data_IF_367827137943
#
_entry.id   IF_367827137943
#
_cell.length_a   1.000
_cell.length_b   1.000
_cell.length_c   1.000
_cell.angle_alpha   90.00
_cell.angle_beta   90.00
_cell.angle_gamma   90.00
#
_symmetry.space_group_name_H-M   'P 1'
#
loop_
_entity.id
_entity.type
_entity.pdbx_description
1 polymer ?
#
# COMPACT_ATOMS: atom_id res chain seq x y z
N UNK A 1 -6.79 -27.65 21.52
CA UNK A 1 -6.29 -26.94 20.93
C UNK A 1 -5.45 -25.88 21.12
N UNK A 2 -3.92 -25.75 20.84
CA UNK A 2 -2.52 -24.75 21.57
C UNK A 2 -3.40 -23.30 20.70
N UNK A 3 -3.72 -22.70 21.26
CA UNK A 3 -3.86 -21.35 20.69
C UNK A 3 -3.01 -20.30 20.44
N UNK A 4 -2.56 -20.66 18.82
CA UNK A 4 -1.19 -19.81 18.53
C UNK A 4 -1.67 -19.30 18.00
N UNK A 5 -0.93 -17.98 18.12
CA UNK A 5 -1.14 -16.51 17.75
C UNK A 5 0.40 -15.86 17.35
N UNK A 6 -0.56 -15.12 16.09
CA UNK A 6 0.79 -14.37 15.65
C UNK A 6 0.79 -13.10 15.71
N UNK A 7 2.03 -12.35 15.26
CA UNK A 7 2.10 -10.80 15.38
C UNK A 7 2.29 -10.02 14.40
N UNK A 8 1.81 -9.62 13.66
CA UNK A 8 2.42 -8.29 12.41
C UNK A 8 2.23 -7.43 12.84
N UNK A 9 3.52 -6.94 11.99
CA UNK A 9 3.82 -5.24 12.25
C UNK A 9 3.85 -4.76 10.97
N UNK A 10 3.45 -3.95 10.63
CA UNK A 10 3.26 -2.22 9.58
C UNK A 10 3.87 -1.16 10.03
N UNK A 11 5.53 -1.11 9.44
CA UNK A 11 6.32 -0.48 9.68
C UNK A 11 6.54 0.64 9.06
N UNK A 12 6.46 1.82 9.40
CA UNK A 12 6.09 2.86 8.57
C UNK A 12 7.21 3.86 8.62
N UNK A 13 7.20 4.86 8.05
CA UNK A 13 8.24 6.05 8.65
C UNK A 13 7.74 7.10 9.64
N UNK A 14 6.54 7.40 9.82
CA UNK A 14 5.72 7.83 10.88
C UNK A 14 5.65 7.04 12.28
N UNK A 15 4.82 6.09 11.97
CA UNK A 15 4.30 5.20 12.66
C UNK A 15 4.83 4.02 12.97
N UNK A 16 4.56 3.02 13.72
CA UNK A 16 4.83 1.37 13.65
C UNK A 16 3.11 0.74 14.37
N UNK A 17 2.77 0.12 13.41
CA UNK A 17 1.67 -0.81 14.30
C UNK A 17 2.39 -2.24 14.49
N UNK A 18 1.52 -2.60 15.13
CA UNK A 18 1.64 -4.29 15.66
C UNK A 18 -0.04 -4.54 16.16
N UNK A 19 -0.08 -5.83 15.36
CA UNK A 19 -1.37 -6.19 16.09
C UNK A 19 -1.31 -7.82 16.34
N UNK A 20 -1.87 -8.12 17.33
CA UNK A 20 -1.86 -9.75 17.69
C UNK A 20 -3.27 -10.43 16.68
N UNK A 21 -3.11 -11.37 15.95
CA UNK A 21 -3.43 -12.31 15.48
C UNK A 21 -3.83 -13.29 15.60
N UNK A 22 -5.03 -13.90 15.40
CA UNK A 22 -5.26 -15.44 15.73
C UNK A 22 -5.41 -16.38 14.64
N UNK A 23 -5.55 -17.82 14.97
CA UNK A 23 -5.61 -18.58 13.70
C UNK A 23 -6.67 -18.42 12.33
N UNK A 24 -7.91 -17.85 12.59
CA UNK A 24 -8.66 -17.33 11.93
C UNK A 24 -8.34 -15.89 11.70
N UNK A 25 -7.29 -15.27 11.39
CA UNK A 25 -6.43 -14.24 10.81
C UNK A 25 -7.39 -12.93 11.73
N UNK A 26 -8.18 -13.36 12.79
CA UNK A 26 -8.98 -11.92 13.00
C UNK A 26 -7.81 -11.05 13.90
N UNK A 27 -7.68 -9.79 13.98
CA UNK A 27 -6.89 -9.10 15.06
C UNK A 27 -7.52 -8.99 16.58
N UNK A 28 -6.97 -9.64 17.16
CA UNK A 28 -7.18 -9.24 18.58
C UNK A 28 -7.02 -8.43 19.67
N UNK A 29 -5.81 -7.75 19.16
CA UNK A 29 -5.35 -6.76 19.45
C UNK A 29 -4.39 -5.67 18.89
N UNK A 30 -4.38 -3.93 18.78
CA UNK A 30 -3.34 -3.69 18.14
C UNK A 30 -3.28 -2.43 18.55
N UNK A 31 -1.68 -1.96 18.77
CA UNK A 31 -1.37 -1.00 19.00
C UNK A 31 -0.37 0.24 18.24
N UNK A 32 -0.36 1.04 18.25
CA UNK A 32 0.56 2.21 17.15
C UNK A 32 1.25 2.94 18.14
N UNK A 33 3.17 3.59 17.82
CA UNK A 33 3.40 3.44 18.61
C UNK A 33 4.05 4.67 17.19
N UNK A 34 5.08 5.87 17.56
CA UNK A 34 5.48 6.68 16.81
C UNK A 34 6.67 5.97 16.27
N UNK A 35 7.35 6.23 15.04
CA UNK A 35 8.85 5.33 14.59
C UNK A 35 9.82 6.19 15.22
N UNK A 36 9.26 7.37 15.38
CA UNK A 36 10.24 8.55 15.91
C UNK A 36 11.67 8.61 15.00
N UNK A 37 11.23 8.71 14.02
CA UNK A 37 12.71 8.80 13.25
C UNK A 37 13.30 10.31 13.38
N UNK A 38 14.87 10.70 12.87
CA UNK A 38 15.72 9.44 12.74
C UNK A 38 16.76 9.02 13.90
N UNK A 39 16.74 7.31 14.24
CA UNK A 39 17.53 6.96 15.25
C UNK A 39 18.18 6.04 14.71
N UNK A 40 19.11 5.43 15.17
CA UNK A 40 19.64 3.82 15.00
C UNK A 40 18.59 2.22 15.19
N UNK A 41 19.20 1.88 13.83
CA UNK A 41 18.19 0.52 13.88
C UNK A 41 17.93 0.00 15.04
N UNK A 42 19.15 -0.29 16.11
CA UNK A 42 18.89 -1.58 17.03
C UNK A 42 17.99 -0.35 17.71
N UNK A 43 18.04 0.74 18.11
CA UNK A 43 17.05 1.34 18.88
C UNK A 43 15.07 0.93 18.19
N UNK A 44 15.45 1.20 16.72
CA UNK A 44 14.11 0.69 16.19
C UNK A 44 13.68 -0.38 16.99
N UNK A 45 14.55 -1.14 16.44
CA UNK A 45 14.59 -3.32 16.93
C UNK A 45 13.96 -3.31 18.46
N UNK A 46 14.41 -2.57 18.96
CA UNK A 46 13.94 -2.43 20.62
C UNK A 46 13.02 -1.77 20.40
N UNK A 47 12.89 -0.97 20.01
CA UNK A 47 10.78 -0.21 20.32
C UNK A 47 9.92 -1.39 19.66
N UNK A 48 10.11 -2.07 18.57
CA UNK A 48 9.29 -2.90 17.82
C UNK A 48 9.02 -4.39 18.51
N UNK A 49 10.08 -4.55 19.16
CA UNK A 49 9.96 -5.40 20.39
C UNK A 49 9.87 -5.16 21.61
N UNK A 50 9.60 -4.35 21.92
CA UNK A 50 8.58 -3.59 23.60
C UNK A 50 7.07 -3.79 22.83
N UNK A 51 6.95 -3.36 21.45
CA UNK A 51 5.57 -3.38 21.08
C UNK A 51 4.76 -4.47 20.76
N UNK A 52 5.81 -5.38 20.16
CA UNK A 52 5.34 -6.90 19.98
C UNK A 52 5.25 -7.66 21.87
N UNK A 53 5.76 -7.14 22.68
CA UNK A 53 4.96 -7.54 24.06
C UNK A 53 4.02 -6.83 24.53
N UNK A 54 3.56 -5.83 24.55
CA UNK A 54 3.18 -5.15 24.82
C UNK A 54 1.32 -5.27 24.24
N UNK A 55 1.72 -5.98 23.05
CA UNK A 55 0.40 -6.34 22.41
C UNK A 55 -0.57 -7.64 22.82
N UNK A 56 0.68 -7.95 23.27
CA UNK A 56 0.31 -9.64 23.50
C UNK A 56 -0.42 -9.66 24.89
N UNK A 57 0.88 -8.51 26.04
CA UNK A 57 0.58 -8.20 27.27
C UNK A 57 -0.94 -7.62 27.18
N UNK A 58 -1.20 -6.69 26.70
CA UNK A 58 -2.86 -5.78 26.64
C UNK A 58 -3.72 -7.04 26.26
N UNK A 59 -3.61 -7.81 25.04
CA UNK A 59 -4.64 -8.91 24.76
C UNK A 59 -4.85 -9.86 25.40
N UNK A 60 -4.03 -10.34 27.13
CA UNK A 60 -4.26 -11.03 28.02
C UNK A 60 -3.07 -12.05 27.32
N UNK A 61 -2.60 -12.30 26.62
CA UNK A 61 -1.97 -13.53 26.03
C UNK A 61 -0.81 -13.95 26.69
N UNK A 62 -0.12 -14.42 26.67
CA UNK A 62 1.07 -15.11 27.18
C UNK A 62 2.35 -15.16 25.43
N UNK A 63 3.25 -14.31 26.09
CA UNK A 63 4.02 -14.01 24.61
C UNK A 63 4.68 -15.11 23.99
N UNK A 64 4.72 -16.42 25.32
CA UNK A 64 5.15 -17.49 24.78
C UNK A 64 4.03 -18.58 24.11
N UNK A 65 3.06 -17.67 23.76
CA UNK A 65 2.13 -18.07 22.90
C UNK A 65 2.41 -17.75 21.29
N UNK A 66 3.19 -16.64 21.47
CA UNK A 66 2.89 -16.18 19.63
C UNK A 66 4.21 -16.96 18.95
N UNK A 67 3.91 -18.00 17.97
CA UNK A 67 4.59 -18.51 17.17
C UNK A 67 5.29 -17.89 15.98
N UNK A 68 5.21 -16.95 15.61
CA UNK A 68 5.79 -15.95 14.48
C UNK A 68 5.29 -14.57 14.57
N UNK A 69 6.13 -13.50 13.92
CA UNK A 69 6.11 -12.28 13.72
C UNK A 69 6.52 -12.16 12.24
N UNK A 70 5.42 -11.18 11.51
CA UNK A 70 5.85 -10.70 10.55
C UNK A 70 5.97 -9.83 10.31
N UNK A 71 6.96 -9.02 9.67
CA UNK A 71 6.71 -7.64 9.72
C UNK A 71 7.15 -6.71 8.48
N UNK A 72 5.71 -6.17 8.08
CA UNK A 72 5.80 -5.40 6.58
C UNK A 72 6.67 -3.90 6.89
N UNK A 73 7.94 -3.46 5.93
CA UNK A 73 8.83 -2.74 6.12
C UNK A 73 8.86 -1.93 4.74
N UNK A 74 8.96 -1.16 4.53
CA UNK A 74 9.34 0.38 3.44
C UNK A 74 10.83 -0.59 2.73
N UNK A 75 11.26 -0.54 1.84
CA UNK A 75 12.25 -0.60 0.68
C UNK A 75 12.15 -2.26 0.12
N UNK A 76 13.24 -2.57 -0.16
CA UNK A 76 14.09 -3.72 -1.06
C UNK A 76 14.13 -4.84 0.05
N UNK A 77 13.67 -5.91 0.21
CA UNK A 77 13.07 -6.76 1.41
C UNK A 77 13.54 -8.41 0.35
N UNK A 78 14.52 -8.75 0.95
CA UNK A 78 14.97 -10.05 0.41
C UNK A 78 14.53 -11.33 1.67
N UNK A 79 12.95 -11.29 1.14
CA UNK A 79 12.17 -12.18 2.09
C UNK A 79 13.00 -13.63 2.57
N UNK A 80 13.30 -14.06 1.96
CA UNK A 80 14.35 -15.42 2.33
C UNK A 80 15.09 -15.36 3.33
N UNK A 81 16.07 -14.23 3.59
CA UNK A 81 17.01 -13.96 4.67
C UNK A 81 16.32 -12.93 5.54
N UNK A 82 15.22 -12.17 5.64
CA UNK A 82 14.65 -11.24 6.26
C UNK A 82 15.85 -9.99 6.17
N UNK A 83 16.38 -9.78 5.15
CA UNK A 83 17.24 -8.68 5.33
C UNK A 83 16.63 -7.47 4.65
N UNK A 84 17.08 -6.39 4.76
CA UNK A 84 16.09 -5.31 4.23
C UNK A 84 17.22 -4.40 3.56
N UNK A 85 17.91 -5.14 1.72
CA UNK A 85 19.04 -4.04 1.07
C UNK A 85 18.92 -2.55 1.02
N UNK A 86 17.99 -1.69 1.33
CA UNK A 86 18.05 -0.13 0.95
C UNK A 86 16.46 0.35 1.64
N UNK A 87 16.47 1.14 2.24
CA UNK A 87 15.10 2.06 2.51
C UNK A 87 15.68 3.34 2.89
N UNK A 88 14.68 3.91 1.74
CA UNK A 88 14.85 5.03 1.47
C UNK A 88 14.35 6.14 2.63
N UNK A 89 13.26 5.62 3.25
CA UNK A 89 12.45 6.71 4.51
C UNK A 89 13.51 6.58 5.67
N UNK A 90 14.06 6.03 5.99
CA UNK A 90 14.90 5.54 7.02
C UNK A 90 16.73 5.70 7.27
N UNK A 91 16.89 5.54 5.78
CA UNK A 91 18.48 5.74 5.71
C UNK A 91 19.56 4.36 5.87
N UNK A 92 18.79 3.35 6.01
CA UNK A 92 19.44 1.86 6.53
C UNK A 92 19.82 1.34 4.98
N UNK A 93 21.18 0.63 5.23
CA UNK A 93 21.48 -0.51 4.53
C UNK A 93 21.81 -1.57 4.65
N UNK A 94 21.84 -2.59 4.24
CA UNK A 94 22.02 -3.94 4.48
C UNK A 94 21.58 -4.07 5.64
N UNK A 95 20.34 -3.89 6.26
CA UNK A 95 20.03 -4.09 7.92
C UNK A 95 19.38 -5.78 7.77
N UNK A 96 19.92 -6.46 9.06
CA UNK A 96 19.54 -7.91 8.88
C UNK A 96 18.00 -8.07 10.35
N UNK A 97 17.27 -7.45 9.74
CA UNK A 97 16.06 -6.77 10.45
C UNK A 97 15.56 -7.96 11.41
N UNK A 98 15.27 -9.40 9.69
CA UNK A 98 14.82 -10.88 10.48
C UNK A 98 15.53 -11.39 11.59
N UNK A 99 17.00 -11.03 11.21
CA UNK A 99 17.35 -12.26 12.20
C UNK A 99 17.33 -11.28 13.70
N UNK A 100 17.83 -9.87 13.40
CA UNK A 100 18.44 -9.51 14.84
C UNK A 100 17.06 -9.11 15.84
N UNK A 101 15.74 -9.17 15.16
CA UNK A 101 14.19 -9.32 15.89
C UNK A 101 14.31 -10.34 16.38
N UNK A 102 14.48 -12.12 15.37
CA UNK A 102 14.71 -12.91 16.24
C UNK A 102 15.43 -13.18 17.52
N UNK A 103 16.57 -12.43 17.35
CA UNK A 103 17.21 -12.62 18.58
C UNK A 103 16.67 -11.72 20.11
N UNK A 104 15.91 -10.91 19.61
CA UNK A 104 15.35 -10.02 20.78
C UNK A 104 13.74 -10.85 21.14
N UNK A 105 13.19 -11.37 20.54
CA UNK A 105 12.23 -11.54 20.51
C UNK A 105 11.87 -13.53 21.15
N UNK A 106 12.90 -13.74 20.31
CA UNK A 106 12.65 -15.23 21.09
C UNK A 106 12.03 -16.84 19.88
N UNK A 107 11.52 -15.98 19.25
CA UNK A 107 10.81 -16.96 18.06
C UNK A 107 10.69 -16.23 16.76
N UNK A 108 10.50 -17.23 15.61
CA UNK A 108 10.72 -16.72 14.06
C UNK A 108 10.26 -15.60 13.14
N UNK A 109 11.01 -14.47 12.54
CA UNK A 109 10.71 -13.32 12.32
C UNK A 109 10.68 -13.62 10.63
N UNK A 110 9.52 -13.14 9.99
CA UNK A 110 9.41 -13.35 8.59
C UNK A 110 9.49 -11.28 8.03
N UNK A 111 9.77 -10.85 7.00
CA UNK A 111 10.11 -9.69 6.68
C UNK A 111 10.29 -9.98 5.47
N UNK A 112 9.39 -8.89 4.95
CA UNK A 112 8.69 -8.29 3.28
C UNK A 112 8.32 -7.11 2.97
N UNK A 113 7.84 -6.57 2.11
CA UNK A 113 8.13 -5.43 1.88
C UNK A 113 6.51 -4.70 2.40
N UNK A 114 6.22 -3.23 2.42
CA UNK A 114 4.99 -3.29 3.16
C UNK A 114 3.57 -3.41 2.32
N UNK A 115 3.78 -3.22 1.19
CA UNK A 115 2.99 -3.25 0.28
C UNK A 115 2.47 -4.51 0.11
N UNK A 116 3.65 -5.23 -0.12
CA UNK A 116 3.29 -7.25 -0.62
C UNK A 116 2.96 -7.46 0.88
N UNK A 117 3.23 -7.02 2.02
CA UNK A 117 2.52 -7.47 3.06
C UNK A 117 1.12 -6.85 2.98
N UNK A 118 0.59 -5.38 3.12
CA UNK A 118 -0.69 -5.23 2.82
C UNK A 118 -1.30 -6.35 1.48
N UNK A 119 -0.98 -6.67 0.23
CA UNK A 119 -1.51 -7.26 -0.78
C UNK A 119 -1.85 -8.62 -0.31
N UNK A 120 -1.37 -8.98 0.72
CA UNK A 120 -1.17 -10.53 1.28
C UNK A 120 -2.27 -10.31 2.18
N UNK A 121 -2.61 -9.64 3.01
CA UNK A 121 -3.76 -8.94 3.87
C UNK A 121 -4.91 -9.10 3.30
N UNK A 122 -4.78 -8.27 2.05
CA UNK A 122 -6.23 -8.07 1.24
C UNK A 122 -6.89 -9.76 0.58
N UNK A 123 -5.71 -10.35 0.39
CA UNK A 123 -5.48 -11.49 -0.52
C UNK A 123 -6.17 -12.96 0.65
N UNK A 124 -5.97 -12.83 1.86
CA UNK A 124 -6.29 -13.36 2.96
C UNK A 124 -7.65 -13.35 3.27
N UNK A 125 -8.00 -12.28 3.92
CA UNK A 125 -9.15 -11.80 4.82
C UNK A 125 -10.05 -10.54 4.18
N UNK A 126 -8.96 -9.75 2.75
CA UNK A 126 -9.98 -8.19 2.01
C UNK A 126 -10.56 -8.56 1.12
N UNK A 127 -10.44 -7.60 0.30
CA UNK A 127 -11.44 -7.68 -0.77
C UNK A 127 -10.94 -9.00 -2.47
N UNK A 128 -9.65 -9.30 -1.90
CA UNK A 128 -9.01 -10.05 -2.80
C UNK A 128 -9.51 -11.72 -2.21
N UNK A 129 -10.00 -12.09 -1.31
CA UNK A 129 -10.23 -13.42 -0.73
C UNK A 129 -11.00 -14.22 -1.39
N UNK A 130 -10.64 -14.99 -1.61
CA UNK A 130 -11.01 -16.15 -2.54
C UNK A 130 -10.35 -16.04 -4.17
N UNK A 131 -9.75 -15.09 -4.53
CA UNK A 131 -9.26 -15.06 -6.20
C UNK A 131 -7.97 -15.94 -6.06
N UNK A 132 -6.98 -16.76 -6.78
CA UNK A 132 -6.15 -17.06 -7.42
C UNK A 132 -4.73 -16.02 -7.49
N UNK A 133 -5.16 -15.42 -8.36
CA UNK A 133 -4.47 -13.58 -8.51
C UNK A 133 -4.93 -12.32 -8.06
N UNK A 134 -3.86 -12.01 -7.70
CA UNK A 134 -4.36 -10.34 -7.17
C UNK A 134 -3.46 -9.17 -7.35
N UNK A 135 -3.83 -8.31 -7.87
CA UNK A 135 -3.09 -7.27 -7.80
C UNK A 135 -3.24 -6.00 -7.17
N UNK A 136 -2.80 -5.72 -5.80
CA UNK A 136 -3.18 -4.42 -4.96
C UNK A 136 -2.40 -3.21 -5.09
N UNK A 137 -3.00 -2.20 -5.82
CA UNK A 137 -2.48 -0.48 -5.94
C UNK A 137 -3.00 0.15 -5.18
N UNK A 138 -2.16 0.63 -4.45
CA UNK A 138 -2.01 1.86 -3.07
C UNK A 138 -1.85 2.69 -3.49
N UNK A 139 -2.81 4.22 -3.59
CA UNK A 139 -2.78 5.35 -3.94
C UNK A 139 -2.98 6.00 -3.45
N UNK A 140 -1.60 6.71 -2.58
CA UNK A 140 -1.44 7.85 -1.65
C UNK A 140 -0.59 8.65 -2.42
N UNK A 141 0.53 9.10 -1.65
CA UNK A 141 1.71 9.96 -1.63
C UNK A 141 2.11 9.19 -2.92
N UNK A 142 2.46 8.35 -3.10
CA UNK A 142 3.21 7.67 -4.34
C UNK A 142 1.39 6.47 -5.14
N UNK A 143 2.16 5.67 -5.68
CA UNK A 143 1.29 4.65 -5.92
C UNK A 143 2.52 3.39 -6.00
N UNK A 144 2.04 2.31 -4.94
CA UNK A 144 2.70 1.04 -4.40
C UNK A 144 2.21 -0.46 -5.57
N UNK A 145 2.28 -0.87 -5.21
CA UNK A 145 2.11 -2.70 -5.73
C UNK A 145 2.76 -3.56 -4.78
N UNK A 146 1.56 -4.63 -4.49
CA UNK A 146 1.55 -5.78 -4.48
C UNK A 146 1.26 -6.68 -5.05
N UNK A 147 2.01 -7.92 -5.79
CA UNK A 147 1.16 -9.18 -6.47
C UNK A 147 1.07 -9.94 -5.90
N UNK A 148 0.29 -11.14 -6.01
CA UNK A 148 -0.09 -12.29 -5.60
C UNK A 148 -0.24 -13.13 -6.60
N UNK A 149 0.88 -13.95 -6.95
CA UNK A 149 0.36 -14.87 -8.38
C UNK A 149 0.50 -16.27 -7.61
N UNK A 150 -0.65 -16.75 -7.82
CA UNK A 150 -1.06 -18.32 -7.15
C UNK A 150 -1.16 -18.66 -5.92
N UNK A 151 -1.62 -17.53 -5.06
CA UNK A 151 -1.46 -17.55 -3.67
C UNK A 151 -0.10 -17.05 -3.24
N UNK A 152 1.26 -16.75 -3.99
CA UNK A 152 2.30 -16.48 -3.37
C UNK A 152 2.54 -15.21 -3.90
N UNK A 153 3.18 -14.37 -3.10
CA UNK A 153 3.97 -13.16 -2.94
C UNK A 153 4.92 -12.93 -4.31
N UNK A 154 4.82 -11.86 -5.24
CA UNK A 154 5.50 -11.78 -6.11
C UNK A 154 6.64 -10.59 -6.15
N UNK A 155 7.73 -11.21 -5.45
CA UNK A 155 8.52 -9.88 -4.88
C UNK A 155 9.77 -9.81 -5.95
N UNK A 156 9.65 -10.82 -6.65
CA UNK A 156 10.90 -10.71 -7.99
C UNK A 156 12.31 -11.35 -7.75
N UNK A 157 13.71 -11.37 -8.58
CA UNK A 157 14.41 -12.27 -8.10
C UNK A 157 15.48 -11.28 -7.24
N UNK A 158 15.37 -10.42 -6.81
CA UNK A 158 16.22 -9.19 -5.68
C UNK A 158 15.11 -8.80 -4.45
N UNK A 159 13.54 -8.60 -4.62
CA UNK A 159 12.93 -8.19 -3.43
C UNK A 159 12.72 -6.66 -4.18
N UNK A 160 12.87 -6.49 -5.10
CA UNK A 160 12.31 -5.05 -5.65
C UNK A 160 11.00 -5.36 -6.91
N UNK A 161 10.40 -6.69 -7.13
CA UNK A 161 9.06 -6.90 -7.87
C UNK A 161 8.42 -5.87 -7.10
N UNK A 162 7.34 -5.59 -8.09
CA UNK A 162 5.67 -4.92 -7.58
C UNK A 162 6.10 -3.33 -7.77
N UNK A 163 6.97 -2.85 -8.08
CA UNK A 163 7.34 -1.40 -7.93
C UNK A 163 6.79 -0.63 -9.42
N UNK A 164 5.40 -1.10 -9.56
CA UNK A 164 4.29 -0.96 -10.63
C UNK A 164 4.17 0.92 -10.58
N UNK A 165 4.53 1.76 -10.02
CA UNK A 165 4.31 3.14 -9.76
C UNK A 165 5.55 3.87 -10.24
N UNK A 166 6.67 3.08 -10.86
CA UNK A 166 7.53 3.68 -11.59
C UNK A 166 7.32 2.77 -12.58
N UNK A 167 6.29 2.27 -13.62
CA UNK A 167 6.58 1.61 -14.56
C UNK A 167 6.34 3.02 -15.40
N UNK A 168 6.84 3.73 -16.81
CA UNK A 168 6.49 4.61 -17.73
C UNK A 168 5.10 4.71 -18.10
N UNK A 169 4.16 5.66 -17.90
CA UNK A 169 2.77 5.87 -18.63
C UNK A 169 3.35 7.30 -19.21
N UNK A 170 3.91 8.00 -19.48
CA UNK A 170 4.11 9.30 -20.39
C UNK A 170 6.06 9.03 -20.64
N UNK A 171 6.13 9.14 -21.88
CA UNK A 171 7.88 9.02 -22.19
C UNK A 171 8.08 10.16 -22.35
N UNK A 172 9.27 10.47 -21.83
CA UNK A 172 9.94 11.88 -21.14
C UNK A 172 8.99 12.82 -20.55
N UNK A 173 8.02 12.15 -19.76
CA UNK A 173 7.65 13.06 -19.17
C UNK A 173 7.64 13.89 -17.72
N UNK A 174 7.73 14.12 -16.57
CA UNK A 174 7.24 14.30 -15.55
C UNK A 174 8.44 13.34 -14.84
N UNK A 175 9.75 14.20 -14.21
CA UNK A 175 10.71 13.72 -13.22
C UNK A 175 10.45 12.84 -12.19
N UNK A 176 10.72 12.19 -11.99
CA UNK A 176 9.80 11.10 -10.90
C UNK A 176 11.56 10.88 -9.87
N UNK A 177 11.27 10.85 -8.61
CA UNK A 177 12.49 10.73 -7.43
C UNK A 177 13.14 9.29 -7.60
N UNK A 178 12.93 8.75 -8.20
CA UNK A 178 13.10 7.44 -8.52
C UNK A 178 14.30 7.27 -10.36
N UNK A 179 15.01 8.34 -10.52
CA UNK A 179 16.02 9.49 -11.59
C UNK A 179 15.17 9.15 -13.11
N UNK A 180 13.81 8.32 -12.99
CA UNK A 180 13.39 8.23 -14.53
C UNK A 180 12.51 9.54 -14.56
N UNK A 181 11.91 9.47 -15.94
CA UNK A 181 10.61 10.54 -16.21
C UNK A 181 9.42 9.52 -16.88
N UNK A 182 8.48 10.10 -16.19
CA UNK A 182 7.07 9.60 -17.05
C UNK A 182 6.43 8.18 -15.81
N UNK A 183 7.01 8.03 -15.20
CA UNK A 183 6.52 7.06 -14.24
C UNK A 183 5.05 7.17 -14.13
N UNK A 184 4.07 6.42 -13.77
CA UNK A 184 2.83 6.30 -13.64
C UNK A 184 2.37 7.39 -11.82
N UNK A 185 3.38 7.19 -10.88
CA UNK A 185 3.22 7.68 -9.62
C UNK A 185 3.04 9.07 -9.99
N UNK A 186 3.54 9.96 -10.80
CA UNK A 186 3.79 11.84 -11.07
C UNK A 186 2.21 11.25 -12.31
N UNK A 187 1.30 10.66 -12.26
CA UNK A 187 0.16 11.11 -13.15
C UNK A 187 -0.89 10.78 -12.25
N UNK A 188 -0.91 9.10 -11.44
CA UNK A 188 -1.91 8.81 -11.13
C UNK A 188 -1.83 8.64 -9.34
N UNK A 189 -0.81 9.55 -8.94
CA UNK A 189 -1.22 9.29 -7.33
C UNK A 189 -1.58 10.64 -7.32
N UNK A 190 -2.34 10.55 -5.65
CA UNK A 190 -3.27 10.97 -4.92
C UNK A 190 -2.22 12.31 -4.78
N UNK A 191 -0.81 12.70 -4.61
CA UNK A 191 0.05 13.78 -4.75
C UNK A 191 0.08 14.13 -5.84
N UNK A 192 0.26 13.49 -7.05
CA UNK A 192 -0.31 13.87 -8.17
C UNK A 192 -1.60 14.89 -8.75
N UNK A 193 -2.50 14.49 -8.24
CA UNK A 193 -4.09 15.03 -8.51
C UNK A 193 -3.85 16.06 -7.47
N UNK A 194 -3.00 16.35 -6.38
CA UNK A 194 -3.29 17.64 -5.34
C UNK A 194 -2.21 18.68 -6.24
N UNK A 195 -1.16 18.39 -7.02
CA UNK A 195 -0.43 18.80 -7.77
C UNK A 195 -1.41 19.82 -8.84
N UNK A 196 -1.99 19.19 -9.36
CA UNK A 196 -2.59 19.24 -10.70
C UNK A 196 -3.65 20.29 -10.47
N UNK A 197 -4.46 19.89 -8.80
CA UNK A 197 -5.36 20.85 -8.06
C UNK A 197 -5.23 21.81 -8.36
N UNK A 198 -3.36 22.66 -7.45
CA UNK A 198 -3.02 23.36 -7.21
C UNK A 198 -2.58 24.32 -8.35
N UNK A 199 -1.99 23.64 -9.70
CA UNK A 199 -2.52 24.04 -10.69
C UNK A 199 -3.25 24.86 -11.84
N UNK A 200 -4.13 24.24 -11.45
CA UNK A 200 -5.54 24.70 -12.05
C UNK A 200 -6.00 25.41 -10.91
N UNK A 201 -6.04 25.45 -9.65
CA UNK A 201 -6.74 26.88 -9.04
C UNK A 201 -6.02 27.82 -9.40
N UNK A 202 -4.96 28.03 -9.81
CA UNK A 202 -4.03 29.12 -9.93
C UNK A 202 -4.50 29.57 -11.17
N UNK A 203 -4.59 28.82 -12.34
CA UNK A 203 -4.94 29.37 -13.46
C UNK A 203 -6.60 30.06 -13.63
N UNK A 204 -7.15 29.05 -12.73
CA UNK A 204 -8.80 29.49 -12.54
C UNK A 204 -9.65 29.63 -10.71
N UNK A 205 -8.94 31.05 -10.66
CA UNK A 205 -9.21 31.62 -9.53
C UNK A 205 -10.82 31.76 -8.98
N UNK A 206 -11.87 31.58 -9.76
CA UNK A 206 -13.14 31.64 -9.88
C UNK A 206 -13.59 30.25 -9.39
N UNK A 207 -12.89 29.42 -9.33
CA UNK A 207 -12.93 27.94 -9.67
C UNK A 207 -13.31 27.63 -7.79
N UNK A 208 -14.15 26.79 -7.60
CA UNK A 208 -14.73 26.41 -5.87
C UNK A 208 -13.07 25.36 -5.62
N UNK A 209 -12.36 24.98 -6.59
CA UNK A 209 -10.98 24.44 -6.02
C UNK A 209 -10.09 25.28 -5.35
N UNK A 210 -9.93 26.40 -6.29
CA UNK A 210 -9.45 27.44 -6.02
C UNK A 210 -9.84 27.80 -4.28
N UNK A 211 -11.08 28.11 -3.97
CA UNK A 211 -11.84 28.59 -2.90
C UNK A 211 -11.16 27.82 -1.56
N UNK A 212 -10.96 25.75 -1.72
CA UNK A 212 -11.15 25.25 -1.02
C UNK A 212 -9.73 25.58 -0.67
N UNK A 213 -8.38 25.54 -1.65
CA UNK A 213 -7.06 25.20 -1.38
C UNK A 213 -6.90 26.68 -0.46
N UNK A 214 -7.41 28.08 -0.59
CA UNK A 214 -6.80 28.84 0.64
C UNK A 214 -7.52 28.81 1.54
N UNK A 215 -8.65 28.18 1.55
CA UNK A 215 -9.19 27.98 3.19
C UNK A 215 -8.54 27.28 3.73
N UNK A 216 -7.81 26.34 3.61
CA UNK A 216 -6.67 25.46 3.76
C UNK A 216 -5.52 25.54 4.19
N UNK A 217 -5.04 27.17 3.94
CA UNK A 217 -4.35 27.70 3.93
C UNK A 217 -3.42 27.59 3.01
N UNK A 218 -3.85 27.39 1.76
CA UNK A 218 -2.97 27.31 0.31
C UNK A 218 -2.20 25.74 0.20
N UNK A 219 -2.96 25.15 1.47
CA UNK A 219 -2.24 23.16 0.92
C UNK A 219 -3.77 22.49 0.43
N UNK A 220 -3.04 22.54 -1.08
CA UNK A 220 -3.80 21.11 -1.45
C UNK A 220 -3.99 19.77 -1.21
N UNK A 221 -4.71 19.15 -1.03
CA UNK A 221 -5.16 17.38 -1.11
C UNK A 221 -5.85 17.39 -2.09
N UNK A 222 -5.70 15.84 -2.29
CA UNK A 222 -6.70 15.24 -3.44
C UNK A 222 -8.23 15.33 -3.33
N UNK A 223 -8.47 15.06 -1.47
CA UNK A 223 -10.18 15.27 -1.71
C UNK A 223 -10.80 16.37 -2.04
N UNK A 224 -10.14 17.64 -1.94
CA UNK A 224 -10.50 18.52 -2.62
C UNK A 224 -10.87 18.93 -3.75
N UNK A 225 -10.16 18.01 -4.74
CA UNK A 225 -10.84 18.11 -6.05
C UNK A 225 -12.02 16.98 -6.36
N UNK A 226 -12.22 16.40 -5.70
CA UNK A 226 -13.75 15.15 -5.45
C UNK A 226 -15.08 16.40 -4.81
N UNK A 227 -13.84 16.89 -3.99
CA UNK A 227 -15.59 17.68 -3.05
C UNK A 227 -15.90 19.24 -4.04
N UNK A 228 -15.18 19.98 -4.96
CA UNK A 228 -14.88 20.64 -5.74
C UNK A 228 -16.12 20.29 -6.95
N UNK A 229 -15.35 18.64 -7.53
CA UNK A 229 -16.37 18.21 -8.53
C UNK A 229 -17.56 17.93 -8.12
N UNK A 230 -18.10 17.32 -7.14
CA UNK A 230 -19.08 16.82 -6.57
C UNK A 230 -20.17 18.49 -6.63
N UNK A 231 -19.80 19.52 -6.80
CA UNK A 231 -20.68 20.35 -6.20
C UNK A 231 -20.63 21.21 -8.17
N UNK A 232 -20.53 20.21 -9.03
CA UNK A 232 -20.58 20.61 -10.15
C UNK A 232 -19.03 21.82 -10.62
N UNK A 233 -18.79 21.83 -10.17
CA UNK A 233 -17.16 23.34 -10.70
C UNK A 233 -16.03 22.12 -11.52
N UNK A 234 -16.72 22.61 -12.95
CA UNK A 234 -16.04 22.21 -14.40
C UNK A 234 -14.66 22.27 -14.22
N UNK A 235 -13.82 22.90 -13.42
CA UNK A 235 -11.90 22.65 -13.48
C UNK A 235 -11.99 21.65 -12.53
N UNK A 236 -12.41 21.83 -11.72
CA UNK A 236 -12.27 20.46 -10.52
C UNK A 236 -12.40 18.91 -11.16
N UNK A 237 -13.63 19.09 -12.07
CA UNK A 237 -13.56 17.67 -12.77
C UNK A 237 -13.36 17.75 -14.29
N UNK A 238 -12.79 18.29 -14.57
CA UNK A 238 -11.57 17.96 -15.99
C UNK A 238 -9.88 17.91 -15.14
N UNK A 239 -9.75 17.84 -13.59
CA UNK A 239 -8.76 17.61 -13.25
C UNK A 239 -9.02 16.42 -13.01
N UNK A 240 -9.94 15.99 -12.25
CA UNK A 240 -10.32 14.41 -11.71
C UNK A 240 -10.41 13.46 -12.85
N UNK A 241 -10.96 13.65 -14.37
CA UNK A 241 -11.17 12.70 -14.83
C UNK A 241 -9.76 12.81 -15.91
N UNK A 242 -8.82 13.56 -15.73
CA UNK A 242 -7.21 13.63 -16.12
C UNK A 242 -6.70 12.69 -15.49
N UNK A 243 -6.60 12.96 -14.27
CA UNK A 243 -6.41 12.00 -13.42
C UNK A 243 -6.95 10.01 -12.95
N UNK A 244 -8.22 10.21 -13.40
CA UNK A 244 -9.04 9.21 -13.70
C UNK A 244 -8.38 8.09 -14.60
N UNK A 245 -7.94 8.85 -15.54
CA UNK A 245 -7.64 8.36 -17.12
C UNK A 245 -6.17 8.26 -17.34
N UNK A 246 -5.00 8.82 -15.93
CA UNK A 246 -4.18 8.42 -16.10
C UNK A 246 -4.03 6.91 -15.16
N UNK A 247 -4.87 7.02 -14.10
CA UNK A 247 -4.93 5.87 -13.17
C UNK A 247 -5.32 4.60 -14.02
N UNK A 248 -6.38 4.38 -14.81
CA UNK A 248 -6.70 4.00 -15.68
C UNK A 248 -5.74 3.42 -16.46
N UNK A 249 -4.79 4.13 -17.26
CA UNK A 249 -3.81 3.54 -17.98
C UNK A 249 -2.77 2.64 -17.67
N UNK A 250 -2.29 3.19 -16.23
CA UNK A 250 -1.70 2.26 -15.18
C UNK A 250 -2.27 0.92 -15.04
N UNK A 251 -3.73 0.62 -14.57
CA UNK A 251 -4.27 -0.30 -14.46
C UNK A 251 -4.08 -1.54 -15.19
N UNK A 252 -4.75 -0.63 -16.96
CA UNK A 252 -4.75 -1.39 -18.16
C UNK A 252 -3.50 -2.09 -18.33
N UNK A 253 -2.45 -1.41 -18.08
CA UNK A 253 -0.45 -2.17 -18.17
C UNK A 253 -0.42 -3.09 -17.04
N UNK A 254 -1.32 -2.76 -16.12
CA UNK A 254 -0.91 -3.68 -14.69
C UNK A 254 -1.42 -5.10 -15.15
N UNK A 255 -3.04 -5.55 -16.07
CA UNK A 255 -4.06 -6.13 -16.22
C UNK A 255 -3.34 -6.57 -17.23
N UNK A 256 -2.88 -5.99 -18.45
CA UNK A 256 -2.68 -6.94 -19.93
C UNK A 256 -0.51 -7.47 -18.95
N UNK A 257 -0.56 -7.17 -18.35
CA UNK A 257 1.02 -7.98 -18.19
C UNK A 257 0.99 -8.86 -17.03
N UNK A 258 -0.06 -8.66 -15.86
CA UNK A 258 -0.52 -10.05 -15.43
C UNK A 258 -1.61 -11.02 -15.55
N UNK A 259 -2.48 -9.84 -15.85
CA UNK A 259 -4.06 -10.82 -15.86
C UNK A 259 -4.54 -11.23 -14.84
N UNK A 260 -4.68 -11.00 -13.55
CA UNK A 260 -5.43 -11.44 -12.34
C UNK A 260 -6.24 -11.12 -12.41
N UNK A 261 -6.88 -12.09 -11.38
CA UNK A 261 -8.38 -12.25 -11.29
C UNK A 261 -9.03 -10.85 -10.96
N UNK A 262 -8.48 -9.82 -9.63
CA UNK A 262 -8.91 -9.01 -9.58
C UNK A 262 -7.83 -8.12 -8.90
N UNK A 263 -7.79 -6.82 -9.07
CA UNK A 263 -7.14 -5.77 -8.80
C UNK A 263 -7.54 -5.11 -7.85
N UNK A 264 -7.63 -4.87 -6.38
CA UNK A 264 -8.01 -4.03 -5.71
C UNK A 264 -6.85 -2.63 -5.31
N UNK A 265 -8.37 -1.49 -5.37
CA UNK A 265 -7.48 -0.46 -5.22
C UNK A 265 -7.95 0.09 -3.70
N UNK A 266 -6.29 0.62 -3.16
CA UNK A 266 -6.53 0.71 -1.80
C UNK A 266 -5.83 2.50 -1.70
N UNK A 267 -5.24 2.70 -0.32
CA UNK A 267 -4.48 4.12 -0.03
C UNK A 267 -5.69 5.57 0.12
N UNK A 268 -5.27 6.56 0.43
CA UNK A 268 -6.42 7.23 1.14
C UNK A 268 -7.34 7.86 0.08
N UNK A 269 -6.84 7.59 -1.39
CA UNK A 269 -8.38 8.06 -2.11
C UNK A 269 -9.40 7.12 -2.48
N UNK A 270 -9.09 6.03 -1.99
CA UNK A 270 -9.80 4.55 -1.88
C UNK A 270 -11.36 5.09 -0.70
N UNK A 271 -11.26 5.61 -0.32
CA UNK A 271 -12.83 6.51 0.79
C UNK A 271 -13.41 7.02 -0.64
N UNK A 272 -13.26 7.36 -1.96
CA UNK A 272 -14.33 7.98 -2.98
C UNK A 272 -15.21 7.26 -3.44
N UNK A 273 -15.08 5.91 -2.92
CA UNK A 273 -15.97 4.85 -3.25
C UNK A 273 -16.43 4.47 -4.66
N UNK A 274 -17.83 4.98 -5.06
CA UNK A 274 -18.06 4.30 -6.32
C UNK A 274 -17.60 5.92 -7.68
N UNK A 275 -17.49 6.91 -6.83
CA UNK A 275 -17.25 7.86 -7.60
C UNK A 275 -15.61 7.99 -8.63
N UNK A 276 -14.73 6.71 -7.28
CA UNK A 276 -13.46 6.16 -7.96
C UNK A 276 -13.48 4.90 -8.98
N UNK A 277 -14.63 3.97 -8.41
CA UNK A 277 -14.28 2.77 -8.92
C UNK A 277 -15.09 2.79 -10.25
N UNK A 278 -16.08 3.63 -10.32
CA UNK A 278 -16.87 2.96 -11.51
C UNK A 278 -16.37 3.90 -13.04
N UNK A 279 -15.90 4.95 -12.71
CA UNK A 279 -15.21 5.69 -13.76
C UNK A 279 -14.02 4.90 -14.18
N UNK A 280 -13.29 3.85 -13.59
CA UNK A 280 -12.23 3.54 -13.61
C UNK A 280 -12.12 1.81 -14.52
N UNK A 281 -13.44 1.00 -14.04
CA UNK A 281 -13.68 0.61 -14.40
C UNK A 281 -14.64 0.90 -15.88
N UNK A 282 -15.17 1.64 -15.82
CA UNK A 282 -14.94 1.88 -17.85
C UNK A 282 -14.14 2.20 -18.39
N UNK A 283 -13.31 3.02 -17.86
CA UNK A 283 -11.83 2.86 -18.80
C UNK A 283 -11.16 1.25 -19.03
N UNK A 284 -11.18 0.19 -17.81
CA UNK A 284 -10.35 -0.82 -17.97
C UNK A 284 -11.42 -1.60 -19.22
N UNK A 285 -12.92 -1.52 -19.37
CA UNK A 285 -13.58 -2.18 -19.84
C UNK A 285 -13.31 -1.58 -21.22
N UNK A 286 -13.03 -0.35 -21.45
CA UNK A 286 -12.93 -0.10 -22.90
C UNK A 286 -11.41 -0.21 -23.75
N UNK A 287 -10.15 -0.12 -22.46
CA UNK A 287 -8.94 -0.57 -22.97
C UNK A 287 -7.99 -1.80 -22.83
N UNK A 288 -8.82 -2.85 -21.62
CA UNK A 288 -8.08 -4.16 -21.77
C UNK A 288 -8.47 -4.74 -22.78
N UNK A 289 -7.13 -5.55 -22.69
CA UNK A 289 -6.90 -6.11 -24.60
C UNK A 289 -7.53 -7.33 -24.49
N UNK A 290 -7.84 -7.95 -23.48
CA UNK A 290 -9.23 -9.10 -23.25
C UNK A 290 -10.85 -8.32 -23.24
N UNK A 291 -10.75 -7.43 -23.33
CA UNK A 291 -12.16 -6.90 -23.40
C UNK A 291 -13.16 -7.27 -23.91
N UNK A 292 -13.29 -8.15 -24.69
CA UNK A 292 -14.00 -8.56 -25.73
C UNK A 292 -14.11 -10.67 -25.31
N UNK A 293 -12.89 -10.91 -24.25
CA UNK A 293 -13.17 -12.08 -23.89
C UNK A 293 -14.26 -12.30 -22.40
N UNK A 294 -14.04 -13.94 -22.04
CA UNK A 294 -15.07 -14.59 -21.37
C UNK A 294 -15.06 -13.81 -20.00
N UNK A 295 -13.68 -14.39 -19.44
CA UNK A 295 -13.07 -14.05 -17.97
C UNK A 295 -12.18 -12.48 -17.86
N UNK A 296 -12.98 -11.79 -17.14
CA UNK A 296 -12.19 -10.65 -17.22
C UNK A 296 -11.61 -9.74 -15.48
N UNK A 297 -10.99 -9.21 -15.97
CA UNK A 297 -10.12 -8.91 -13.96
C UNK A 297 -11.42 -8.40 -13.68
N UNK A 298 -11.40 -8.36 -12.27
CA UNK A 298 -12.35 -6.93 -11.54
C UNK A 298 -11.72 -6.71 -10.71
N UNK A 299 -12.20 -5.20 -10.46
CA UNK A 299 -11.87 -4.25 -10.01
C UNK A 299 -12.42 -3.72 -8.72
N UNK A 300 -11.84 -3.91 -7.45
CA UNK A 300 -12.27 -3.84 -6.21
C UNK A 300 -11.75 -2.38 -5.37
N UNK A 301 -12.39 -2.00 -4.58
CA UNK A 301 -11.76 -1.10 -3.31
C UNK A 301 -11.16 -2.43 -2.34
N UNK A 302 -10.28 -2.02 -2.04
CA UNK A 302 -9.28 -2.91 -0.82
C UNK A 302 -10.20 -2.74 0.67
N UNK A 303 -10.67 -3.44 1.60
CA UNK A 303 -11.49 -3.54 2.64
C UNK A 303 -10.84 -3.58 4.03
N UNK A 304 -9.39 -3.81 4.01
CA UNK A 304 -8.95 -4.06 5.08
C UNK A 304 -8.32 -2.52 5.74
N UNK A 305 -7.59 -1.95 4.84
CA UNK A 305 -7.34 -0.24 5.18
C UNK A 305 -5.55 -0.30 5.64
N UNK A 306 -6.25 0.13 6.83
CA UNK A 306 -4.71 -0.26 7.69
C UNK A 306 -4.31 -1.46 8.52
N UNK A 307 -5.38 -2.06 8.10
CA UNK A 307 -5.54 -4.02 8.94
C UNK A 307 -4.55 -4.95 7.86
N UNK A 308 -4.64 -4.40 6.70
CA UNK A 308 -4.06 -5.08 5.44
C UNK A 308 -2.48 -5.51 5.98
N UNK A 309 -1.45 -4.29 6.36
CA UNK A 309 -0.46 -5.48 6.10
C UNK A 309 -0.06 -5.60 7.77
N UNK A 310 -0.89 -5.72 8.91
CA UNK A 310 -0.86 -6.20 10.28
C UNK A 310 -1.64 -8.20 9.47
N UNK A 311 -2.89 -7.63 8.76
CA UNK A 311 -3.28 -9.49 8.78
C UNK A 311 -2.08 -10.14 8.27
N UNK A 312 -1.25 -9.46 6.70
CA UNK A 312 -0.35 -10.00 6.02
C UNK A 312 1.13 -10.31 6.49
N UNK A 313 1.06 -9.28 6.78
CA UNK A 313 2.44 -9.84 8.15
C UNK A 313 2.58 -10.88 9.07
N UNK A 314 1.65 -10.89 9.71
CA UNK A 314 1.02 -11.87 10.56
C UNK A 314 1.21 -13.69 9.42
N UNK A 315 0.95 -13.31 8.93
CA UNK A 315 0.71 -14.86 7.73
C UNK A 315 2.00 -14.76 7.00
N UNK A 316 3.12 -13.37 7.02
CA UNK A 316 3.95 -14.27 5.97
C UNK A 316 4.60 -15.61 6.41
N UNK A 317 4.39 -15.77 7.13
CA UNK A 317 5.23 -17.95 7.94
C UNK A 317 4.35 -18.35 6.67
N UNK A 318 3.44 -18.25 6.16
CA UNK A 318 2.66 -19.59 4.60
C UNK A 318 3.60 -19.10 3.61
N UNK A 319 4.48 -17.71 3.61
CA UNK A 319 5.30 -17.91 1.94
C UNK A 319 6.64 -18.16 2.21
N UNK A 320 6.77 -19.33 3.60
CA UNK A 320 8.49 -19.48 3.33
C UNK A 320 7.66 -21.02 3.93
#
# INVERSE_FOLDING_TARGET
MSDLYRIGIDLGGTTVTAGLVDEENKILHKLTWATALPRPAEDLEQHMAKLCRAVAQQAGVDFAKVASIGIGTPGSVNSKTGKVGFNANFGYHNWDLGSDMEKLLGCRVYVENDANAAAYGEYLEGSAKGYNSAVCVTLGTGIGGGIILDGRIFSGANGAGGEIGHTVTVQNGRPCMCGRRGCWEKYGSARALSEDSAAAAQEHPESLLHTLIEKNGGKPNAKMAFDAMAQNDAVAKQVVENWLNAVGCGLVNVINTFQPDVVCIGGGVSAQGEVLLQPLQKIVDAEDYNRSGGQRTQIKLATLRNDAAVVGGANLYRQH
#
